data_IF_258145205211
#
_entry.id   IF_258145205211
#
_cell.length_a   1.000
_cell.length_b   1.000
_cell.length_c   1.000
_cell.angle_alpha   90.00
_cell.angle_beta   90.00
_cell.angle_gamma   90.00
#
_symmetry.space_group_name_H-M   'P 1'
#
loop_
_entity.id
_entity.type
_entity.pdbx_description
1 polymer ?
#
# COMPACT_ATOMS: atom_id res chain seq x y z
N UNK A 1 0.24 2.42 19.41
CA UNK A 1 -0.99 1.57 19.50
C UNK A 1 -1.44 1.02 18.38
N UNK A 2 -2.18 2.63 17.78
CA UNK A 2 -3.01 2.22 16.67
C UNK A 2 -2.02 1.49 15.71
N UNK A 3 -0.66 1.67 15.18
CA UNK A 3 -0.25 0.72 14.24
C UNK A 3 -0.44 -0.51 14.17
N UNK A 4 -0.86 -1.45 15.65
CA UNK A 4 -0.99 -2.64 15.20
C UNK A 4 -2.56 -2.87 15.21
N UNK A 5 -3.43 -1.88 15.28
CA UNK A 5 -4.67 -2.70 14.77
C UNK A 5 -4.82 -2.06 13.20
N UNK A 6 -3.88 -1.32 12.32
CA UNK A 6 -3.94 -1.12 11.08
C UNK A 6 -2.96 -2.39 10.61
N UNK A 7 -2.03 -2.92 11.29
CA UNK A 7 -1.39 -4.22 11.07
C UNK A 7 -2.86 -5.29 10.85
N UNK A 8 -3.52 -5.52 12.13
CA UNK A 8 -4.53 -6.19 11.70
C UNK A 8 -5.64 -5.93 11.11
N UNK A 9 -6.51 -4.79 10.58
CA UNK A 9 -7.05 -4.63 9.97
C UNK A 9 -6.85 -5.06 8.12
N UNK A 10 -5.30 -4.26 8.12
CA UNK A 10 -4.87 -5.27 6.66
C UNK A 10 -4.67 -6.58 6.35
N UNK A 11 -3.73 -7.52 7.54
CA UNK A 11 -4.09 -8.83 7.65
C UNK A 11 -5.30 -9.78 7.53
N UNK A 12 -6.15 -9.15 8.08
CA UNK A 12 -7.56 -10.26 8.11
C UNK A 12 -8.20 -9.56 6.51
N UNK A 13 -8.13 -8.32 6.05
CA UNK A 13 -8.45 -7.95 4.74
C UNK A 13 -7.94 -9.05 3.84
N UNK A 14 -6.64 -8.72 3.94
CA UNK A 14 -5.66 -10.11 2.86
C UNK A 14 -6.27 -11.45 2.81
N UNK A 15 -6.43 -11.91 4.04
CA UNK A 15 -7.23 -13.15 4.33
C UNK A 15 -8.20 -13.11 3.50
N UNK A 16 -9.19 -12.74 3.82
CA UNK A 16 -10.88 -11.95 3.54
C UNK A 16 -10.95 -12.30 2.25
N UNK A 17 -10.25 -11.58 1.51
CA UNK A 17 -9.50 -11.39 0.03
C UNK A 17 -9.43 -12.60 -0.67
N UNK A 18 -8.63 -13.77 -0.17
CA UNK A 18 -7.52 -14.50 -0.95
C UNK A 18 -8.51 -15.73 -0.57
N UNK A 19 -8.79 -16.23 0.83
CA UNK A 19 -9.80 -17.19 0.87
C UNK A 19 -11.43 -16.73 0.55
N UNK A 20 -11.80 -15.71 0.55
CA UNK A 20 -12.71 -15.67 -0.66
C UNK A 20 -12.87 -15.86 -1.96
N UNK A 21 -11.65 -15.62 -2.66
CA UNK A 21 -11.23 -15.95 -4.15
C UNK A 21 -11.27 -17.33 -4.09
N UNK A 22 -10.38 -17.78 -3.13
CA UNK A 22 -10.51 -19.61 -3.00
C UNK A 22 -11.67 -20.13 -2.93
N UNK A 23 -12.77 -19.73 -1.55
CA UNK A 23 -14.14 -20.26 -2.24
C UNK A 23 -15.15 -20.05 -2.47
N UNK A 24 -14.92 -19.22 -3.87
CA UNK A 24 -15.87 -18.56 -4.46
C UNK A 24 -15.82 -19.72 -6.04
N UNK A 25 -15.08 -20.28 -5.75
CA UNK A 25 -14.84 -21.43 -7.00
C UNK A 25 -15.51 -22.63 -6.60
N UNK A 26 -15.79 -22.74 -5.12
CA UNK A 26 -16.50 -23.91 -4.62
C UNK A 26 -17.95 -23.71 -4.58
N UNK A 27 -18.40 -22.31 -3.81
CA UNK A 27 -19.66 -22.11 -4.00
C UNK A 27 -19.81 -20.45 -3.67
N UNK A 28 -21.29 -20.42 -3.36
CA UNK A 28 -21.64 -18.85 -2.66
C UNK A 28 -20.97 -18.54 -1.54
N UNK A 29 -20.84 -18.10 -1.05
CA UNK A 29 -20.35 -17.54 0.70
C UNK A 29 -21.72 -16.43 1.44
N UNK A 30 -21.96 -16.77 2.12
CA UNK A 30 -23.27 -15.98 3.13
C UNK A 30 -22.50 -14.92 3.71
N UNK A 31 -23.14 -13.73 4.13
CA UNK A 31 -23.10 -12.77 5.12
C UNK A 31 -21.40 -12.70 5.18
N UNK A 32 -20.47 -12.71 4.62
CA UNK A 32 -19.02 -12.55 4.35
C UNK A 32 -18.66 -11.15 4.96
N UNK A 33 -19.55 -9.79 4.60
CA UNK A 33 -19.25 -8.80 5.16
C UNK A 33 -19.20 -8.87 6.58
N UNK A 34 -20.40 -9.22 7.25
CA UNK A 34 -20.72 -9.51 8.65
C UNK A 34 -19.55 -10.49 9.40
N UNK A 35 -19.23 -11.48 8.61
CA UNK A 35 -18.27 -12.31 9.15
C UNK A 35 -16.58 -11.47 9.44
N UNK A 36 -16.49 -10.27 8.25
CA UNK A 36 -15.18 -9.16 8.54
C UNK A 36 -15.20 -8.60 9.55
N UNK A 37 -16.36 -7.96 9.75
CA UNK A 37 -16.74 -6.81 10.65
C UNK A 37 -16.22 -8.08 12.02
N UNK A 38 -17.04 -8.67 12.38
CA UNK A 38 -16.83 -9.98 13.47
C UNK A 38 -15.67 -10.26 13.98
N UNK A 39 -15.03 -10.87 13.01
CA UNK A 39 -13.16 -11.39 13.10
C UNK A 39 -12.59 -10.21 13.68
N UNK A 40 -12.59 -8.77 12.58
CA UNK A 40 -11.65 -7.24 13.47
C UNK A 40 -12.03 -7.10 14.47
N UNK A 41 -13.26 -7.06 15.06
CA UNK A 41 -13.69 -6.50 15.95
C UNK A 41 -13.04 -7.83 17.39
N UNK A 42 -13.23 -9.20 16.94
CA UNK A 42 -12.97 -10.20 17.82
C UNK A 42 -11.63 -9.97 18.21
N UNK A 43 -10.46 -9.76 16.73
CA UNK A 43 -9.20 -9.14 17.10
C UNK A 43 -8.77 -8.50 17.88
N UNK A 44 -9.59 -7.08 17.68
CA UNK A 44 -9.41 -5.95 18.31
C UNK A 44 -9.19 -6.27 20.07
N UNK A 45 -10.29 -6.52 20.12
CA UNK A 45 -11.08 -7.15 21.90
C UNK A 45 -9.74 -8.29 22.13
N UNK A 46 -9.41 -9.52 21.81
CA UNK A 46 -8.12 -10.39 21.63
C UNK A 46 -6.93 -9.56 21.94
N UNK A 47 -6.47 -8.48 21.05
CA UNK A 47 -5.37 -8.17 21.04
C UNK A 47 -5.29 -7.00 22.35
N UNK A 48 -6.09 -6.31 22.85
CA UNK A 48 -6.61 -5.82 23.97
C UNK A 48 -6.23 -6.10 24.96
N UNK A 49 -6.60 -7.76 25.16
CA UNK A 49 -6.61 -7.97 26.36
C UNK A 49 -5.50 -9.08 26.47
N UNK A 50 -4.98 -9.28 25.58
CA UNK A 50 -3.41 -9.96 25.09
C UNK A 50 -2.41 -10.53 26.41
N UNK A 51 -2.70 -9.06 26.94
CA UNK A 51 -1.32 -9.20 27.97
C UNK A 51 -1.99 -9.95 29.46
N UNK A 52 -3.29 -10.11 29.66
CA UNK A 52 -3.88 -11.04 30.51
C UNK A 52 -4.39 -12.32 29.90
N UNK A 53 -3.18 -13.52 30.32
CA UNK A 53 -2.85 -14.98 29.98
C UNK A 53 -4.48 -15.66 30.19
N UNK A 54 -5.16 -15.62 31.12
CA UNK A 54 -6.54 -16.47 31.19
C UNK A 54 -7.49 -15.18 30.23
N UNK A 55 -7.74 -14.22 30.08
CA UNK A 55 -8.96 -13.62 29.52
C UNK A 55 -8.63 -13.92 28.13
N UNK A 56 -7.26 -14.09 27.84
CA UNK A 56 -6.98 -13.82 26.15
C UNK A 56 -7.02 -15.21 25.57
N UNK A 57 -7.54 -16.82 26.43
CA UNK A 57 -7.44 -17.67 26.45
C UNK A 57 -9.39 -17.68 25.95
N UNK A 58 -9.95 -17.19 26.56
CA UNK A 58 -11.57 -17.40 26.70
C UNK A 58 -11.49 -16.39 25.63
N UNK A 59 -10.89 -15.75 25.36
CA UNK A 59 -10.98 -14.78 24.07
C UNK A 59 -10.92 -15.42 22.33
N UNK A 60 -10.05 -16.58 23.04
CA UNK A 60 -9.29 -17.30 21.48
C UNK A 60 -10.81 -17.71 20.94
N UNK A 61 -11.97 -17.88 21.50
CA UNK A 61 -13.28 -18.96 21.02
C UNK A 61 -13.70 -17.54 20.48
N UNK A 62 -13.90 -16.55 20.54
CA UNK A 62 -14.31 -15.41 19.84
C UNK A 62 -14.67 -15.35 18.32
N UNK A 63 -13.53 -15.53 18.01
CA UNK A 63 -13.70 -15.68 16.19
C UNK A 63 -14.29 -16.94 15.70
N UNK A 64 -14.74 -17.41 16.70
CA UNK A 64 -15.44 -19.02 15.91
C UNK A 64 -16.34 -18.93 16.55
N UNK A 65 -17.35 -17.70 17.44
CA UNK A 65 -18.67 -17.78 17.95
C UNK A 65 -19.43 -18.15 16.27
N UNK A 66 -19.40 -17.16 15.02
CA UNK A 66 -20.39 -17.71 14.15
C UNK A 66 -20.23 -18.80 13.52
N UNK A 67 -19.72 -19.88 13.85
CA UNK A 67 -19.50 -21.74 13.33
C UNK A 67 -21.05 -22.14 14.04
N UNK A 68 -21.45 -21.40 15.34
CA UNK A 68 -22.81 -21.77 15.58
C UNK A 68 -24.09 -21.57 14.89
N UNK A 69 -24.23 -20.35 13.87
CA UNK A 69 -24.94 -19.92 13.70
C UNK A 69 -25.22 -19.95 12.08
N UNK A 70 -23.90 -20.87 11.71
CA UNK A 70 -23.92 -21.18 10.24
C UNK A 70 -24.30 -22.21 9.80
N UNK A 71 -25.09 -22.23 8.56
CA UNK A 71 -25.83 -23.81 8.66
C UNK A 71 -24.90 -24.37 7.14
N UNK A 72 -24.43 -23.92 6.46
CA UNK A 72 -23.33 -24.00 5.21
C UNK A 72 -22.08 -24.35 5.39
N UNK A 73 -21.78 -25.66 4.79
CA UNK A 73 -20.90 -26.51 5.27
C UNK A 73 -19.35 -25.43 4.86
N UNK A 74 -19.36 -25.09 3.90
CA UNK A 74 -18.40 -23.73 2.61
C UNK A 74 -18.42 -22.84 3.68
N UNK A 75 -19.13 -22.22 4.47
CA UNK A 75 -19.48 -21.21 5.42
C UNK A 75 -18.54 -21.13 6.91
N UNK A 76 -18.83 -22.71 6.96
CA UNK A 76 -18.31 -23.28 8.36
C UNK A 76 -16.91 -23.32 8.02
N UNK A 77 -16.65 -23.53 6.78
CA UNK A 77 -14.90 -23.99 6.60
C UNK A 77 -14.36 -22.82 6.11
N UNK A 78 -14.79 -21.93 5.58
CA UNK A 78 -13.72 -20.44 5.76
C UNK A 78 -14.14 -19.76 6.68
N UNK A 79 -15.09 -19.83 8.03
CA UNK A 79 -14.78 -19.24 9.55
C UNK A 79 -13.55 -20.26 10.42
N UNK A 80 -13.93 -21.37 10.15
CA UNK A 80 -12.72 -22.23 10.66
C UNK A 80 -10.87 -21.73 10.20
N UNK A 81 -10.61 -21.36 9.03
CA UNK A 81 -10.15 -21.23 8.54
C UNK A 81 -9.35 -19.22 8.85
N UNK A 82 -10.43 -19.13 8.36
CA UNK A 82 -10.02 -17.21 8.79
C UNK A 82 -10.00 -16.95 10.33
N UNK A 83 -11.10 -17.61 11.08
CA UNK A 83 -10.62 -17.70 12.61
C UNK A 83 -9.42 -18.05 13.10
N UNK A 84 -8.43 -19.36 12.88
CA UNK A 84 -7.78 -20.18 12.43
C UNK A 84 -6.18 -18.78 12.41
N UNK A 85 -6.54 -18.79 11.36
CA UNK A 85 -5.09 -17.64 10.44
C UNK A 85 -5.60 -16.12 11.54
N UNK A 86 -6.56 -15.96 11.67
CA UNK A 86 -6.66 -14.14 12.82
C UNK A 86 -6.03 -14.65 13.97
N UNK A 87 -6.01 -16.01 14.91
CA UNK A 87 -5.41 -16.00 16.01
C UNK A 87 -3.81 -16.42 15.77
N UNK A 88 -3.56 -17.03 14.48
CA UNK A 88 -2.15 -17.04 13.61
C UNK A 88 -1.26 -16.03 14.37
N UNK A 89 -2.00 -14.44 13.61
CA UNK A 89 -1.85 -13.67 13.49
C UNK A 89 -1.06 -12.87 14.44
N UNK A 90 -2.49 -12.88 15.41
CA UNK A 90 -2.33 -12.13 16.77
C UNK A 90 -1.49 -12.79 17.68
N UNK A 91 -0.97 -13.89 17.55
CA UNK A 91 0.18 -14.66 18.36
C UNK A 91 1.46 -13.83 17.45
N UNK A 92 1.38 -13.97 16.25
CA UNK A 92 2.60 -13.70 15.92
C UNK A 92 2.85 -11.53 15.89
N UNK A 93 1.80 -10.56 15.61
CA UNK A 93 1.99 -9.45 15.70
C UNK A 93 2.22 -8.80 17.49
N UNK A 94 2.58 -9.44 18.25
CA UNK A 94 3.37 -9.02 19.35
C UNK A 94 4.79 -9.01 19.13
N UNK A 95 5.52 -9.78 18.20
CA UNK A 95 7.08 -9.17 17.78
C UNK A 95 7.01 -7.75 17.42
N UNK A 96 8.32 -7.54 17.52
CA UNK A 96 8.65 -5.97 17.17
C UNK A 96 8.48 -5.63 15.46
N UNK A 97 7.19 -4.71 15.34
CA UNK A 97 6.78 -4.17 14.20
C UNK A 97 7.84 -3.06 13.76
N UNK A 98 8.53 -3.42 12.73
CA UNK A 98 9.91 -2.12 11.75
C UNK A 98 9.28 -1.61 10.48
N UNK A 99 9.42 -1.11 10.44
CA UNK A 99 9.21 -0.49 9.15
C UNK A 99 9.81 -0.80 8.00
N UNK A 100 11.24 -1.94 7.83
CA UNK A 100 11.85 -2.81 7.06
C UNK A 100 10.97 -3.90 7.15
N UNK A 101 10.74 -4.66 8.17
CA UNK A 101 10.06 -5.57 8.18
C UNK A 101 8.45 -5.61 7.58
N UNK A 102 7.80 -4.60 7.94
CA UNK A 102 6.59 -4.18 6.80
C UNK A 102 6.43 -4.04 5.65
N UNK A 103 7.85 -3.16 4.99
CA UNK A 103 8.57 -3.45 3.59
C UNK A 103 8.20 -4.62 3.04
N UNK A 104 9.25 -5.55 3.29
CA UNK A 104 9.73 -6.63 2.63
C UNK A 104 8.10 -8.07 2.69
N UNK A 105 7.23 -7.68 3.52
CA UNK A 105 6.21 -8.22 3.76
C UNK A 105 5.04 -8.08 2.89
N UNK A 106 5.11 -6.34 2.60
CA UNK A 106 4.37 -5.92 1.78
C UNK A 106 4.67 -6.01 -0.17
N UNK A 107 6.29 -5.80 -0.56
CA UNK A 107 6.51 -6.75 -1.33
C UNK A 107 6.21 -7.83 -1.93
N UNK A 108 6.13 -8.64 -0.75
CA UNK A 108 6.16 -10.05 -1.11
C UNK A 108 4.28 -10.19 -1.32
N UNK A 109 3.76 -9.43 -0.92
CA UNK A 109 2.51 -10.06 -0.82
C UNK A 109 1.64 -9.09 -2.09
N UNK A 110 2.14 -7.86 -2.70
CA UNK A 110 1.79 -7.40 -4.08
C UNK A 110 1.74 -7.97 -4.93
N UNK A 111 2.42 -8.83 -5.63
CA UNK A 111 2.38 -9.86 -6.56
C UNK A 111 1.46 -10.66 -6.81
N UNK A 112 0.88 -11.32 -5.63
CA UNK A 112 -0.01 -11.93 -5.14
C UNK A 112 -1.06 -11.08 -5.12
N UNK A 113 -1.63 -10.31 -4.82
CA UNK A 113 -2.61 -9.46 -5.48
C UNK A 113 -2.99 -8.94 -7.18
N UNK A 114 -1.57 -8.98 -7.49
CA UNK A 114 -1.84 -8.42 -8.81
C UNK A 114 -2.05 -9.68 -9.61
N UNK A 115 -2.06 -10.84 -9.05
CA UNK A 115 -1.98 -12.34 -9.52
C UNK A 115 -3.45 -12.79 -10.21
N UNK A 116 -3.84 -12.56 -8.29
CA UNK A 116 -5.30 -13.04 -7.86
C UNK A 116 -6.04 -11.93 -8.91
N UNK A 117 -5.84 -10.50 -8.79
CA UNK A 117 -6.58 -9.73 -9.45
C UNK A 117 -6.53 -9.85 -11.33
N UNK A 118 -5.76 -10.22 -11.47
CA UNK A 118 -5.14 -9.72 -13.14
C UNK A 118 -6.45 -11.39 -13.49
N UNK A 119 -6.17 -12.64 -12.60
CA UNK A 119 -6.92 -13.91 -12.63
C UNK A 119 -8.70 -13.69 -13.04
N UNK A 120 -8.92 -12.96 -11.65
CA UNK A 120 -10.35 -12.77 -11.54
C UNK A 120 -10.95 -11.89 -12.39
N UNK A 121 -10.34 -10.79 -12.90
CA UNK A 121 -10.77 -10.12 -14.10
C UNK A 121 -10.47 -10.79 -15.78
N UNK A 122 -10.03 -11.96 -15.90
CA UNK A 122 -10.08 -12.82 -16.80
C UNK A 122 -11.26 -13.65 -16.48
N UNK A 123 -11.27 -14.27 -15.43
CA UNK A 123 -12.52 -14.86 -15.05
C UNK A 123 -13.85 -14.30 -15.66
N UNK A 124 -13.84 -13.09 -14.99
CA UNK A 124 -15.28 -12.36 -15.14
C UNK A 124 -15.11 -11.62 -16.59
N UNK A 125 -14.45 -11.96 -17.66
CA UNK A 125 -14.29 -12.00 -18.88
C UNK A 125 -15.16 -13.46 -19.46
N UNK A 126 -14.16 -14.69 -18.62
CA UNK A 126 -14.94 -15.68 -19.12
C UNK A 126 -15.85 -16.35 -18.95
N UNK A 127 -16.58 -15.77 -17.85
CA UNK A 127 -17.81 -16.79 -17.22
C UNK A 127 -18.43 -15.15 -16.34
N UNK A 128 -19.38 -14.51 -17.06
CA UNK A 128 -20.04 -13.53 -16.28
C UNK A 128 -20.99 -13.69 -15.32
N UNK A 129 -21.40 -15.22 -15.24
CA UNK A 129 -21.96 -14.99 -13.93
C UNK A 129 -21.38 -15.57 -12.99
N UNK A 130 -20.37 -15.54 -12.62
CA UNK A 130 -18.86 -15.32 -11.31
C UNK A 130 -18.25 -14.34 -11.52
N UNK A 131 -18.89 -13.21 -12.62
CA UNK A 131 -18.21 -11.77 -11.99
C UNK A 131 -18.85 -11.24 -10.88
N UNK A 132 -20.04 -11.60 -10.59
CA UNK A 132 -20.71 -10.60 -9.48
C UNK A 132 -20.10 -11.39 -8.36
N UNK A 133 -19.35 -12.61 -7.72
CA UNK A 133 -18.55 -13.23 -7.18
C UNK A 133 -17.54 -11.96 -6.58
N UNK A 134 -16.89 -12.33 -7.53
CA UNK A 134 -15.15 -11.24 -7.19
C UNK A 134 -15.29 -10.03 -6.97
N UNK A 135 -16.68 -9.09 -7.25
CA UNK A 135 -16.78 -7.78 -7.48
C UNK A 135 -17.41 -7.74 -5.52
N UNK A 136 -18.00 -8.49 -4.90
CA UNK A 136 -18.77 -8.33 -3.72
C UNK A 136 -17.60 -9.00 -2.83
N UNK A 137 -16.83 -10.34 -2.94
CA UNK A 137 -16.09 -11.01 -1.85
C UNK A 137 -14.45 -10.61 -2.06
N UNK A 138 -13.97 -10.29 -3.52
CA UNK A 138 -11.94 -9.95 -3.60
C UNK A 138 -11.78 -8.57 -3.59
N UNK A 139 -12.32 -8.08 -4.02
CA UNK A 139 -11.95 -6.46 -4.86
C UNK A 139 -12.09 -5.47 -3.38
N UNK A 140 -13.13 -5.58 -2.47
CA UNK A 140 -13.85 -4.83 -1.38
C UNK A 140 -12.33 -4.94 -0.43
N UNK A 141 -12.04 -6.22 -0.33
CA UNK A 141 -11.07 -6.33 0.30
C UNK A 141 -9.44 -6.60 0.38
N UNK A 142 -9.11 -6.65 -0.47
CA UNK A 142 -8.28 -5.91 -1.04
C UNK A 142 -7.90 -4.66 -1.16
N UNK A 143 -8.56 -3.64 -1.85
CA UNK A 143 -8.73 -2.09 -1.47
C UNK A 143 -8.56 -2.14 0.03
N UNK A 144 -9.47 -2.65 1.05
CA UNK A 144 -8.62 -2.11 2.23
C UNK A 144 -7.52 -2.71 2.70
N UNK A 145 -7.00 -3.87 2.37
CA UNK A 145 -5.52 -4.45 2.42
C UNK A 145 -4.54 -3.19 2.07
N UNK A 146 -4.93 -3.08 0.80
CA UNK A 146 -3.99 -1.89 -0.19
C UNK A 146 -3.97 -0.67 0.66
N UNK A 147 -4.86 -0.13 0.65
CA UNK A 147 -5.28 1.16 2.01
C UNK A 147 -4.74 1.10 3.23
N UNK A 148 -4.85 -0.09 3.95
CA UNK A 148 -4.27 -0.17 5.51
C UNK A 148 -3.09 -0.27 5.45
N UNK A 149 -2.33 -1.40 4.34
CA UNK A 149 -0.95 -1.10 4.53
C UNK A 149 0.01 -0.22 3.92
N UNK A 150 -0.48 0.54 2.48
CA UNK A 150 0.39 1.73 2.49
C UNK A 150 0.63 2.67 3.70
N UNK A 151 -1.06 2.73 4.42
CA UNK A 151 -0.60 4.01 5.12
C UNK A 151 0.38 3.35 6.78
N UNK A 152 -0.14 1.95 6.63
CA UNK A 152 0.84 1.44 8.13
C UNK A 152 2.08 1.69 7.57
N UNK A 153 2.77 1.62 6.12
CA UNK A 153 4.02 1.60 5.60
C UNK A 153 4.29 3.29 5.65
N UNK A 154 3.87 3.63 5.33
CA UNK A 154 3.93 5.70 5.34
C UNK A 154 3.75 5.91 7.00
N UNK A 155 3.36 5.35 7.90
CA UNK A 155 2.99 5.79 9.32
C UNK A 155 4.35 5.13 9.78
N UNK A 156 4.72 4.06 9.84
CA UNK A 156 6.08 3.09 10.11
C UNK A 156 7.39 4.44 9.54
N UNK A 157 7.57 3.84 8.11
CA UNK A 157 8.57 5.08 7.53
C UNK A 157 8.40 6.44 8.57
N UNK A 158 7.49 7.39 8.82
CA UNK A 158 7.68 8.46 9.60
C UNK A 158 7.78 8.34 10.65
N UNK A 159 7.87 7.38 11.51
CA UNK A 159 8.13 7.22 12.65
C UNK A 159 9.66 7.03 13.25
N UNK A 160 10.09 5.92 11.86
CA UNK A 160 11.46 5.83 11.77
C UNK A 160 12.54 7.08 11.09
N UNK A 161 11.91 7.94 10.86
CA UNK A 161 12.70 9.01 10.20
C UNK A 161 12.13 10.42 10.75
N UNK A 162 11.11 10.41 11.24
CA UNK A 162 10.77 12.19 11.92
C UNK A 162 11.14 12.02 13.21
N UNK A 163 12.48 12.62 13.95
CA UNK A 163 12.79 12.75 14.95
C UNK A 163 11.73 13.57 15.85
N UNK A 164 11.87 13.19 17.18
CA UNK A 164 10.07 13.21 18.12
C UNK A 164 10.04 14.66 18.00
N UNK A 165 9.94 15.72 17.24
CA UNK A 165 9.59 17.00 17.79
C UNK A 165 8.50 17.32 17.14
N UNK A 166 8.11 17.02 16.06
CA UNK A 166 6.77 17.02 15.55
C UNK A 166 5.49 16.16 15.76
N UNK A 167 4.73 16.66 17.21
CA UNK A 167 3.77 15.87 17.40
C UNK A 167 2.33 16.09 17.00
N UNK A 168 2.13 17.54 16.03
CA UNK A 168 1.13 17.94 15.76
C UNK A 168 0.55 17.44 14.34
N UNK A 169 1.83 17.51 13.77
CA UNK A 169 2.03 16.94 11.99
C UNK A 169 1.36 15.10 12.20
N UNK A 170 2.04 14.79 13.42
CA UNK A 170 0.87 13.17 13.63
C UNK A 170 -0.57 12.99 13.45
N UNK A 171 -1.49 13.95 14.53
CA UNK A 171 -2.58 13.74 14.80
C UNK A 171 -3.24 14.06 13.22
N UNK A 172 -3.15 15.09 12.39
CA UNK A 172 -3.01 15.47 11.37
C UNK A 172 -3.58 13.87 10.02
N UNK A 173 -2.05 14.05 10.54
CA UNK A 173 -1.72 12.64 9.05
C UNK A 173 -2.21 11.58 9.99
N UNK A 174 -2.51 11.02 11.32
CA UNK A 174 -3.50 9.60 11.84
C UNK A 174 -4.83 10.18 11.13
N UNK A 175 -5.44 11.52 11.57
CA UNK A 175 -6.99 11.65 10.84
C UNK A 175 -6.72 11.57 9.79
N UNK A 176 -5.97 11.67 8.52
CA UNK A 176 -6.40 11.71 7.15
C UNK A 176 -6.32 10.06 6.94
N UNK A 177 -5.33 9.15 7.59
CA UNK A 177 -5.09 8.07 7.51
C UNK A 177 -6.35 7.19 7.91
N UNK A 178 -7.04 7.55 8.90
CA UNK A 178 -8.15 6.89 9.61
C UNK A 178 -9.39 7.30 9.01
N UNK A 179 -9.71 8.43 7.95
CA UNK A 179 -10.70 8.88 7.38
C UNK A 179 -10.60 8.30 6.10
N UNK A 180 -9.05 7.76 5.81
CA UNK A 180 -9.20 6.97 4.29
C UNK A 180 -9.59 5.80 4.51
N UNK A 181 -8.78 5.09 5.56
CA UNK A 181 -9.48 3.64 5.98
C UNK A 181 -10.87 3.71 5.97
N UNK A 182 -11.79 4.68 6.67
CA UNK A 182 -13.16 4.65 7.22
C UNK A 182 -13.81 5.00 5.92
N UNK A 183 -13.38 5.80 5.18
CA UNK A 183 -13.61 5.84 3.66
C UNK A 183 -13.53 4.71 2.81
N UNK A 184 -12.64 4.00 2.55
CA UNK A 184 -12.17 2.67 2.15
C UNK A 184 -13.07 1.65 2.28
N UNK A 185 -13.34 1.65 3.92
CA UNK A 185 -14.21 0.85 4.27
C UNK A 185 -15.78 0.93 3.86
N UNK A 186 -15.83 2.40 4.04
CA UNK A 186 -17.26 2.16 3.87
C UNK A 186 -17.34 2.21 1.88
N UNK A 187 -16.94 2.38 0.79
CA UNK A 187 -16.95 1.84 -0.02
C UNK A 187 -16.50 0.38 -0.20
N UNK A 188 -16.36 -0.25 0.82
CA UNK A 188 -16.63 -1.88 0.30
C UNK A 188 -17.62 -2.07 0.28
N UNK A 189 -18.81 -2.08 1.05
CA UNK A 189 -20.01 -2.22 1.33
C UNK A 189 -20.67 -1.96 -0.07
N UNK A 190 -21.50 -2.91 -0.49
CA UNK A 190 -22.42 -2.95 -1.73
C UNK A 190 -23.61 -1.77 -1.33
N UNK A 191 -23.85 -1.81 -0.05
CA UNK A 191 -25.30 -0.51 -0.16
C UNK A 191 -24.75 0.36 -0.37
N UNK A 192 -23.72 1.31 0.18
CA UNK A 192 -22.64 2.56 0.07
C UNK A 192 -22.58 2.84 -1.35
N UNK A 193 -22.04 1.31 -2.00
CA UNK A 193 -21.72 1.92 -3.36
C UNK A 193 -22.69 1.83 -4.47
N UNK A 194 -23.62 1.37 -3.77
CA UNK A 194 -25.04 1.34 -4.53
C UNK A 194 -25.91 2.89 -4.76
N UNK A 195 -25.56 3.65 -3.45
CA UNK A 195 -26.58 4.55 -3.01
C UNK A 195 -25.48 5.84 -3.95
N UNK A 196 -24.09 5.44 -3.92
CA UNK A 196 -22.72 6.67 -4.80
C UNK A 196 -23.45 6.42 -6.13
N UNK A 197 -23.33 5.25 -6.79
CA UNK A 197 -23.67 5.06 -7.91
C UNK A 197 -25.35 5.74 -8.53
N UNK A 198 -26.17 5.56 -7.57
CA UNK A 198 -27.44 6.45 -7.36
C UNK A 198 -26.97 7.61 -7.68
N UNK A 199 -26.70 8.11 -6.82
CA UNK A 199 -26.16 9.90 -6.78
C UNK A 199 -25.57 10.39 -8.20
N UNK A 200 -24.46 9.70 -8.52
CA UNK A 200 -23.65 9.94 -9.80
C UNK A 200 -24.54 9.99 -10.69
N UNK A 201 -25.30 8.89 -10.78
CA UNK A 201 -26.12 8.64 -12.45
C UNK A 201 -27.27 9.56 -12.34
N UNK A 202 -27.76 10.06 -10.91
CA UNK A 202 -28.81 11.67 -11.16
C UNK A 202 -27.99 12.50 -11.27
N UNK A 203 -27.14 12.71 -11.07
CA UNK A 203 -25.97 14.02 -11.49
C UNK A 203 -25.92 13.74 -13.09
N UNK A 204 -25.81 12.83 -13.60
CA UNK A 204 -25.09 12.72 -14.53
C UNK A 204 -26.34 13.14 -15.62
N UNK A 205 -27.46 12.42 -15.09
CA UNK A 205 -28.62 12.18 -15.89
C UNK A 205 -29.35 13.99 -16.00
N UNK A 206 -29.03 14.81 -14.81
CA UNK A 206 -29.13 16.23 -14.48
C UNK A 206 -28.44 16.77 -15.56
N UNK A 207 -27.28 16.87 -15.57
CA UNK A 207 -26.31 17.39 -17.06
C UNK A 207 -26.67 17.20 -17.74
N UNK A 208 -26.92 15.70 -18.46
CA UNK A 208 -26.69 15.45 -19.83
C UNK A 208 -28.48 16.08 -20.33
N UNK A 209 -29.45 15.85 -19.02
CA UNK A 209 -31.03 16.33 -19.74
C UNK A 209 -30.75 18.25 -19.40
N UNK A 210 -29.93 18.62 -19.05
CA UNK A 210 -29.27 19.78 -19.41
C UNK A 210 -28.98 20.48 -20.41
N UNK A 211 -27.61 19.55 -20.85
CA UNK A 211 -27.18 19.80 -22.21
C UNK A 211 -27.90 19.55 -23.18
N UNK A 212 -28.78 18.65 -23.30
CA UNK A 212 -30.11 18.29 -24.71
C UNK A 212 -30.84 19.32 -24.82
N UNK A 213 -31.56 19.49 -23.24
CA UNK A 213 -32.85 20.74 -23.31
C UNK A 213 -32.25 21.92 -24.41
N UNK A 214 -30.54 22.25 -23.73
CA UNK A 214 -29.81 23.68 -24.14
C UNK A 214 -30.00 23.53 -25.39
N UNK A 215 -28.90 22.29 -26.31
CA UNK A 215 -29.29 22.05 -27.92
C UNK A 215 -30.87 22.01 -28.16
N UNK A 216 -31.48 21.18 -27.76
CA UNK A 216 -32.84 21.31 -28.30
C UNK A 216 -33.28 22.98 -28.62
N UNK A 217 -33.17 23.91 -28.15
CA UNK A 217 -33.68 25.26 -27.75
C UNK A 217 -32.56 26.15 -28.74
N UNK A 218 -31.55 25.61 -29.01
CA UNK A 218 -30.81 25.69 -30.44
C UNK A 218 -31.49 25.14 -31.79
N UNK A 219 -31.35 24.11 -31.89
CA UNK A 219 -31.75 23.95 -32.96
C UNK A 219 -33.52 24.25 -33.26
N UNK A 220 -34.63 24.53 -31.77
CA UNK A 220 -35.75 25.41 -32.16
C UNK A 220 -35.17 26.62 -32.50
N UNK A 221 -34.29 27.31 -32.23
CA UNK A 221 -33.76 28.91 -32.93
C UNK A 221 -34.15 28.64 -34.11
N UNK A 222 -32.82 28.02 -34.86
CA UNK A 222 -32.43 27.80 -35.89
C UNK A 222 -33.62 27.40 -37.02
N UNK A 223 -34.74 26.40 -36.71
CA UNK A 223 -35.84 26.35 -36.84
C UNK A 223 -36.73 27.58 -37.16
N UNK A 224 -36.82 28.55 -36.03
CA UNK A 224 -37.48 29.71 -35.97
C UNK A 224 -37.25 30.51 -36.94
N UNK A 225 -35.57 30.76 -37.38
CA UNK A 225 -34.97 31.97 -37.89
C UNK A 225 -35.24 31.58 -39.55
N UNK A 226 -35.27 29.72 -39.79
CA UNK A 226 -35.76 29.38 -40.88
C UNK A 226 -37.16 29.80 -41.38
N UNK A 227 -38.14 29.54 -40.55
CA UNK A 227 -39.15 29.89 -40.89
C UNK A 227 -39.42 31.39 -41.00
N UNK A 228 -38.89 32.28 -40.34
CA UNK A 228 -39.04 33.56 -40.53
C UNK A 228 -38.21 33.69 -42.23
N UNK A 229 -37.13 33.65 -42.73
CA UNK A 229 -36.95 33.35 -44.01
C UNK A 229 -37.82 32.91 -44.89
N UNK A 230 -38.25 32.01 -44.46
CA UNK A 230 -38.98 31.24 -45.60
C UNK A 230 -40.62 32.21 -45.74
N UNK A 231 -40.98 32.61 -44.70
CA UNK A 231 -41.96 34.23 -44.40
C UNK A 231 -41.59 35.30 -45.14
N UNK A 232 -40.48 35.68 -45.02
CA UNK A 232 -40.22 36.60 -45.98
C UNK A 232 -40.22 36.63 -47.40
N UNK A 233 -39.15 35.50 -48.01
CA UNK A 233 -39.22 34.88 -49.22
C UNK A 233 -40.67 34.52 -49.60
N UNK A 234 -41.75 34.04 -49.05
CA UNK A 234 -43.13 34.27 -49.26
C UNK A 234 -43.62 35.41 -49.50
N UNK A 235 -43.23 36.59 -48.85
CA UNK A 235 -43.96 37.95 -49.57
C UNK A 235 -43.12 38.45 -50.91
N UNK A 236 -41.76 38.24 -51.24
CA UNK A 236 -41.94 38.62 -52.41
C UNK A 236 -42.06 37.47 -53.70
N UNK A 237 -42.55 36.33 -53.87
CA UNK A 237 -43.43 35.13 -54.61
C UNK A 237 -44.53 35.25 -53.91
N UNK A 238 -45.26 36.08 -54.72
CA UNK A 238 -46.80 36.34 -54.44
C UNK A 238 -46.97 34.83 -55.35
N UNK A 239 -46.84 33.76 -54.92
CA UNK A 239 -47.45 33.04 -55.23
C UNK A 239 -48.86 32.53 -54.38
N UNK A 240 -50.17 31.85 -55.83
CA UNK A 240 -51.11 31.70 -55.07
C UNK A 240 -51.18 30.63 -53.92
N UNK A 241 -51.89 30.84 -52.80
CA UNK A 241 -52.18 30.60 -51.75
C UNK A 241 -52.62 29.08 -51.95
N UNK A 242 -51.94 27.40 -52.29
CA UNK A 242 -52.41 26.64 -51.75
C UNK A 242 -52.20 26.47 -50.77
N UNK A 243 -53.15 26.07 -50.17
CA UNK A 243 -53.31 25.83 -48.68
C UNK A 243 -52.52 24.59 -48.62
N UNK A 244 -51.11 24.68 -47.80
CA UNK A 244 -50.53 23.63 -47.30
C UNK A 244 -51.53 22.96 -46.43
N UNK A 245 -51.42 21.79 -46.83
CA UNK A 245 -52.26 20.45 -46.02
C UNK A 245 -51.63 21.23 -44.16
N UNK A 246 -53.09 21.18 -43.59
CA UNK A 246 -52.71 21.30 -42.19
C UNK A 246 -52.41 19.94 -41.25
N UNK A 247 -50.97 20.34 -41.45
CA UNK A 247 -50.55 18.94 -40.57
C UNK A 247 -51.21 18.60 -39.26
N UNK A 248 -52.41 17.83 -39.01
CA UNK A 248 -52.69 18.00 -38.16
C UNK A 248 -52.06 17.15 -37.10
N UNK A 249 -51.40 18.15 -35.97
CA UNK A 249 -50.29 18.19 -34.35
C UNK A 249 -50.42 16.54 -33.66
N UNK A 250 -51.68 16.12 -34.18
CA UNK A 250 -52.11 14.83 -33.36
C UNK A 250 -51.07 13.86 -33.98
N UNK A 251 -51.29 13.86 -35.59
CA UNK A 251 -50.06 13.03 -36.64
C UNK A 251 -48.97 12.98 -36.37
N UNK A 252 -48.11 14.26 -35.70
CA UNK A 252 -46.74 14.33 -35.68
C UNK A 252 -46.68 13.83 -34.46
N UNK A 253 -47.49 14.14 -33.60
CA UNK A 253 -47.44 13.51 -32.12
C UNK A 253 -47.26 12.20 -32.14
N UNK A 254 -48.37 11.53 -32.84
CA UNK A 254 -48.39 10.17 -32.70
C UNK A 254 -47.42 9.07 -33.24
N UNK A 255 -46.71 10.02 -34.74
CA UNK A 255 -45.43 9.42 -35.01
C UNK A 255 -43.96 9.27 -34.41
N UNK A 256 -43.79 10.77 -33.88
CA UNK A 256 -42.85 10.60 -32.10
C UNK A 256 -43.30 9.53 -31.54
N UNK A 257 -43.95 9.72 -31.19
CA UNK A 257 -44.37 8.53 -30.08
C UNK A 257 -44.27 7.01 -30.67
N UNK A 258 -44.41 6.61 -31.58
CA UNK A 258 -44.40 5.70 -32.72
C UNK A 258 -42.83 5.34 -32.85
N UNK A 259 -41.67 5.97 -32.78
CA UNK A 259 -40.65 6.54 -33.09
C UNK A 259 -40.04 6.36 -31.73
N UNK A 260 -40.25 6.70 -30.58
CA UNK A 260 -40.43 6.50 -29.37
C UNK A 260 -39.62 5.29 -28.92
N UNK A 261 -40.92 4.48 -29.15
CA UNK A 261 -41.90 2.68 -28.87
C UNK A 261 -40.72 1.89 -29.71
N UNK A 262 -40.44 2.17 -31.33
CA UNK A 262 -39.01 1.79 -31.63
C UNK A 262 -37.90 1.69 -31.10
N UNK A 263 -37.93 2.37 -30.36
CA UNK A 263 -36.98 2.38 -29.09
C UNK A 263 -37.15 1.85 -27.93
N UNK A 264 -38.00 0.87 -27.76
CA UNK A 264 -37.95 -0.18 -26.80
C UNK A 264 -37.72 -1.34 -27.20
N UNK A 265 -36.42 -1.69 -27.08
CA UNK A 265 -35.81 -2.92 -27.47
C UNK A 265 -36.25 -4.27 -27.60
N UNK A 266 -36.99 -5.00 -28.79
CA UNK A 266 -36.79 -5.65 -29.08
C UNK A 266 -35.77 -6.55 -28.44
N UNK A 267 -35.99 -7.67 -27.45
CA UNK A 267 -35.22 -8.46 -26.66
C UNK A 267 -34.62 -9.32 -28.04
N UNK A 268 -33.58 -9.34 -28.94
CA UNK A 268 -32.72 -10.20 -29.36
C UNK A 268 -32.94 -11.42 -28.80
N UNK A 269 -33.43 -12.41 -29.28
CA UNK A 269 -33.21 -13.69 -29.02
C UNK A 269 -31.54 -14.35 -28.41
N UNK A 270 -31.15 -14.25 -27.38
CA UNK A 270 -29.69 -14.91 -26.58
C UNK A 270 -29.72 -16.19 -27.96
N UNK A 271 -28.70 -15.56 -28.69
CA UNK A 271 -28.11 -16.84 -29.62
C UNK A 271 -27.53 -18.19 -28.90
N UNK A 272 -28.48 -18.74 -28.54
CA UNK A 272 -27.66 -19.98 -27.71
C UNK A 272 -26.03 -19.99 -27.87
N UNK A 273 -25.08 -19.86 -26.95
CA UNK A 273 -23.79 -20.14 -27.41
C UNK A 273 -23.42 -21.97 -27.87
N UNK A 274 -23.27 -22.53 -28.87
CA UNK A 274 -23.58 -23.73 -29.15
C UNK A 274 -22.21 -23.89 -28.10
N UNK A 275 -23.13 -24.81 -27.47
CA UNK A 275 -22.90 -25.94 -26.79
C UNK A 275 -21.97 -27.05 -27.37
N UNK A 276 -20.35 -26.70 -27.57
CA UNK A 276 -19.52 -28.07 -27.55
C UNK A 276 -19.45 -28.56 -26.39
N UNK A 277 -19.86 -29.06 -26.30
CA UNK A 277 -19.55 -30.08 -24.51
C UNK A 277 -18.30 -30.19 -24.02
N UNK A 278 -17.53 -30.67 -24.85
CA UNK A 278 -16.40 -31.42 -24.67
C UNK A 278 -14.91 -30.71 -24.54
N UNK A 279 -14.71 -29.93 -25.50
CA UNK A 279 -13.65 -29.08 -25.58
C UNK A 279 -13.63 -27.87 -24.05
N UNK A 280 -14.62 -27.36 -23.67
CA UNK A 280 -15.35 -26.26 -22.70
C UNK A 280 -14.54 -27.48 -21.57
N UNK A 281 -15.15 -28.14 -21.38
CA UNK A 281 -15.42 -29.37 -20.14
C UNK A 281 -13.81 -29.61 -19.40
N UNK A 282 -12.66 -29.99 -20.31
CA UNK A 282 -11.31 -29.97 -20.36
C UNK A 282 -10.67 -28.70 -20.14
N UNK A 283 -10.74 -27.98 -20.91
CA UNK A 283 -11.01 -26.32 -20.40
C UNK A 283 -10.67 -25.77 -19.12
N UNK A 284 -12.22 -26.56 -18.96
CA UNK A 284 -12.62 -25.96 -17.07
C UNK A 284 -11.97 -26.53 -16.83
N UNK A 285 -11.45 -28.25 -16.62
CA UNK A 285 -10.63 -28.72 -15.56
C UNK A 285 -9.54 -28.75 -15.48
N UNK A 286 -8.45 -28.28 -16.63
CA UNK A 286 -7.11 -27.99 -16.72
C UNK A 286 -6.73 -26.38 -16.12
N UNK A 287 -7.94 -25.59 -16.22
CA UNK A 287 -7.76 -24.23 -15.68
C UNK A 287 -8.38 -23.88 -13.98
N UNK A 288 -8.74 -25.14 -13.97
CA UNK A 288 -8.93 -25.69 -12.37
C UNK A 288 -7.94 -25.63 -11.54
N UNK A 289 -7.07 -27.11 -12.23
CA UNK A 289 -6.14 -27.48 -11.88
C UNK A 289 -4.99 -26.72 -11.78
N UNK A 290 -4.46 -25.78 -12.78
CA UNK A 290 -3.62 -24.68 -12.82
C UNK A 290 -3.93 -23.71 -11.56
N UNK A 291 -5.12 -23.40 -11.48
CA UNK A 291 -5.58 -22.54 -10.29
C UNK A 291 -5.52 -23.34 -8.80
N UNK A 292 -5.64 -24.73 -8.75
CA UNK A 292 -5.24 -25.07 -7.50
C UNK A 292 -3.58 -25.27 -7.17
N UNK A 293 -3.14 -25.27 -8.53
CA UNK A 293 -1.47 -25.13 -8.45
C UNK A 293 -0.93 -24.07 -7.50
N UNK A 294 -1.72 -23.07 -8.19
CA UNK A 294 -1.54 -21.62 -8.18
C UNK A 294 -1.60 -21.28 -6.41
N UNK A 295 -3.00 -22.12 -6.30
CA UNK A 295 -3.53 -21.94 -4.44
C UNK A 295 -2.51 -22.39 -3.66
N UNK A 296 -2.00 -24.27 -3.55
CA UNK A 296 -1.32 -24.53 -3.33
C UNK A 296 -0.13 -23.58 -2.71
N UNK A 297 0.49 -23.15 -3.54
CA UNK A 297 1.68 -22.18 -4.11
C UNK A 297 1.71 -20.91 -3.28
N UNK A 298 0.63 -20.18 -3.02
CA UNK A 298 0.16 -19.11 -2.45
C UNK A 298 0.14 -19.62 -0.92
N UNK A 299 -0.72 -20.33 -0.41
CA UNK A 299 -0.47 -20.94 1.19
C UNK A 299 0.86 -21.19 1.43
N UNK A 300 1.51 -21.94 0.82
CA UNK A 300 3.25 -22.29 1.37
C UNK A 300 3.97 -21.31 1.40
N UNK A 301 4.01 -20.03 0.42
CA UNK A 301 4.67 -18.87 0.46
C UNK A 301 3.44 -17.59 1.71
N UNK A 302 1.95 -17.53 1.64
CA UNK A 302 2.00 -16.92 3.24
C UNK A 302 2.22 -17.71 4.64
N UNK A 303 2.29 -19.30 4.28
CA UNK A 303 2.64 -19.95 6.12
C UNK A 303 4.36 -19.84 5.84
N UNK A 304 5.41 -19.67 4.71
CA UNK A 304 6.71 -20.04 4.69
C UNK A 304 7.48 -18.55 4.99
N UNK A 305 6.47 -17.51 4.61
CA UNK A 305 6.61 -15.95 5.05
C UNK A 305 6.89 -15.65 6.65
N UNK A 306 6.60 -16.62 7.54
CA UNK A 306 6.98 -16.09 9.09
C UNK A 306 8.05 -17.21 9.12
N UNK A 307 8.74 -18.71 8.87
CA UNK A 307 10.03 -19.04 8.63
C UNK A 307 11.09 -18.52 8.72
N UNK A 308 11.21 -17.92 7.84
CA UNK A 308 12.78 -17.46 7.22
C UNK A 308 13.09 -15.93 8.20
N UNK A 309 12.88 -15.85 9.52
CA UNK A 309 13.20 -15.67 10.15
C UNK A 309 14.03 -16.03 11.77
N UNK A 310 14.34 -17.29 11.30
CA UNK A 310 15.10 -18.00 11.73
C UNK A 310 16.92 -17.89 11.93
N UNK A 311 16.90 -17.19 10.65
CA UNK A 311 18.43 -16.08 10.48
C UNK A 311 18.09 -14.72 10.98
N UNK A 312 18.21 -14.38 12.72
CA UNK A 312 18.67 -13.13 12.32
C UNK A 312 19.01 -12.28 11.64
N UNK A 313 18.44 -11.59 10.25
CA UNK A 313 19.12 -10.60 9.55
C UNK A 313 19.43 -10.11 10.61
N UNK A 314 20.74 -9.31 10.82
CA UNK A 314 21.29 -8.66 11.84
C UNK A 314 20.48 -7.54 11.89
N UNK A 315 20.08 -7.11 13.52
CA UNK A 315 19.23 -6.16 13.67
C UNK A 315 19.57 -4.59 12.81
N UNK A 316 18.69 -3.98 12.67
CA UNK A 316 18.94 -2.75 11.81
C UNK A 316 19.17 -1.78 12.54
N UNK A 317 20.76 -2.12 13.32
CA UNK A 317 21.20 -0.75 13.79
C UNK A 317 21.33 0.13 13.13
N UNK A 318 20.92 1.06 13.17
CA UNK A 318 20.95 2.23 12.14
C UNK A 318 22.43 3.11 13.06
N UNK A 319 23.38 1.96 12.21
CA UNK A 319 24.78 2.47 11.99
C UNK A 319 24.42 3.90 10.99
N UNK A 320 25.24 5.10 11.58
CA UNK A 320 25.22 6.68 11.42
C UNK A 320 26.85 5.38 10.98
N UNK A 321 27.03 4.79 10.27
CA UNK A 321 28.54 5.06 9.00
C UNK A 321 28.50 5.77 8.96
N UNK A 322 29.59 6.94 9.62
CA UNK A 322 30.05 8.23 8.65
C UNK A 322 30.95 7.68 7.58
N UNK A 323 30.20 7.47 6.51
CA UNK A 323 30.85 7.88 4.78
C UNK A 323 32.11 8.83 4.95
N UNK A 324 33.43 8.36 4.88
CA UNK A 324 34.14 9.60 3.83
C UNK A 324 33.74 10.01 2.98
N UNK A 325 33.29 10.81 2.52
CA UNK A 325 32.88 11.45 1.53
C UNK A 325 33.99 11.60 0.28
N UNK A 326 34.31 10.64 -0.39
CA UNK A 326 35.32 11.23 -1.54
C UNK A 326 34.44 11.42 -2.81
N UNK A 327 34.58 13.00 -3.14
CA UNK A 327 33.86 13.30 -4.36
C UNK A 327 34.56 12.70 -5.43
N UNK A 328 33.90 11.95 -6.38
CA UNK A 328 33.98 11.66 -7.69
C UNK A 328 34.41 12.19 -8.73
N UNK A 329 35.63 12.40 -8.70
CA UNK A 329 36.04 13.21 -9.90
C UNK A 329 35.98 11.84 -10.77
N UNK A 330 35.51 12.01 -12.00
CA UNK A 330 35.22 11.52 -13.15
C UNK A 330 36.89 11.44 -13.55
N UNK A 331 36.97 9.96 -13.89
CA UNK A 331 38.43 9.61 -14.96
C UNK A 331 39.44 9.48 -13.86
N UNK A 332 39.23 9.09 -12.70
CA UNK A 332 40.82 8.47 -11.70
C UNK A 332 40.74 6.88 -11.93
N UNK A 333 42.30 6.11 -12.50
CA UNK A 333 41.68 4.91 -12.67
C UNK A 333 42.23 4.27 -10.95
N UNK A 334 42.13 3.06 -11.18
CA UNK A 334 41.72 2.11 -9.84
C UNK A 334 42.64 2.44 -9.36
N UNK A 335 44.33 2.34 -9.46
CA UNK A 335 45.57 2.82 -8.78
C UNK A 335 45.13 4.46 -7.71
N UNK A 336 44.60 5.43 -8.13
CA UNK A 336 44.68 6.32 -7.77
C UNK A 336 42.97 6.29 -6.66
N UNK A 337 42.54 6.10 -6.79
CA UNK A 337 41.34 5.32 -5.77
C UNK A 337 42.00 4.67 -4.29
N UNK A 338 42.61 3.92 -4.47
CA UNK A 338 43.97 3.03 -3.35
C UNK A 338 44.62 4.36 -2.44
N UNK A 339 44.84 4.80 -3.44
CA UNK A 339 45.86 5.82 -2.84
C UNK A 339 44.75 6.53 -2.37
N UNK A 340 43.85 7.50 -2.71
CA UNK A 340 42.54 8.67 -2.16
C UNK A 340 42.19 7.72 -0.73
N UNK A 341 41.87 6.53 -0.63
CA UNK A 341 41.75 5.69 0.03
C UNK A 341 42.73 5.50 1.16
N UNK A 342 44.03 5.77 1.16
CA UNK A 342 44.94 5.80 2.05
C UNK A 342 45.62 6.98 2.12
N UNK A 343 45.27 8.16 1.77
CA UNK A 343 45.77 9.50 2.05
C UNK A 343 44.44 10.47 1.09
N UNK A 344 43.56 10.49 2.37
CA UNK A 344 42.75 11.62 1.40
C UNK A 344 43.16 13.25 1.39
N UNK A 345 43.21 13.91 0.33
CA UNK A 345 43.13 15.17 -0.27
C UNK A 345 42.86 16.05 1.21
N UNK A 346 41.68 15.91 1.63
CA UNK A 346 40.78 16.58 2.09
C UNK A 346 41.02 16.42 4.16
N UNK A 347 41.41 17.86 4.63
CA UNK A 347 41.76 18.16 5.92
C UNK A 347 41.38 17.47 6.72
N UNK A 348 39.96 17.61 6.70
CA UNK A 348 38.64 17.09 7.81
C UNK A 348 38.91 15.10 7.61
N UNK A 349 38.72 14.84 6.26
CA UNK A 349 39.03 12.96 6.42
C UNK A 349 40.20 12.79 6.85
N UNK A 350 41.48 13.16 6.28
CA UNK A 350 42.59 13.03 7.35
C UNK A 350 42.43 12.86 8.56
N UNK A 351 41.91 13.85 9.12
CA UNK A 351 41.63 13.74 10.53
C UNK A 351 41.11 12.75 11.04
N UNK A 352 39.55 12.29 10.49
CA UNK A 352 39.10 11.25 10.34
C UNK A 352 39.42 10.22 10.27
N UNK A 353 40.65 9.77 9.32
CA UNK A 353 41.36 8.29 8.73
C UNK A 353 41.80 8.11 10.16
N UNK A 354 42.74 8.86 10.71
CA UNK A 354 43.93 8.96 11.76
C UNK A 354 43.17 8.45 13.27
N UNK A 355 41.86 9.16 13.02
CA UNK A 355 41.20 8.81 14.11
C UNK A 355 40.34 7.56 14.84
N UNK A 356 39.99 7.08 13.20
CA UNK A 356 39.46 5.66 12.91
C UNK A 356 40.65 4.81 12.99
N UNK A 357 42.25 4.75 12.71
CA UNK A 357 43.10 4.00 12.96
C UNK A 357 43.51 3.88 14.31
N UNK A 358 43.38 5.01 15.28
CA UNK A 358 43.67 4.71 16.43
C UNK A 358 42.03 4.04 17.45
N UNK A 359 40.72 4.18 16.55
CA UNK A 359 39.75 3.13 16.99
C UNK A 359 40.24 1.25 16.76
N UNK A 360 40.78 1.31 16.06
CA UNK A 360 41.28 0.16 15.39
C UNK A 360 42.18 -0.09 16.61
N UNK A 361 42.67 0.37 16.88
CA UNK A 361 44.32 0.21 17.66
C UNK A 361 43.59 0.21 19.21
N UNK A 362 42.47 0.62 19.74
CA UNK A 362 41.79 0.40 20.98
C UNK A 362 41.28 -0.46 21.03
N UNK A 363 40.57 -1.73 19.62
CA UNK A 363 39.89 -2.54 19.73
C UNK A 363 41.22 -3.70 19.59
N UNK A 364 42.24 -3.59 18.76
CA UNK A 364 43.70 -4.34 18.63
C UNK A 364 43.97 -4.52 20.21
N UNK A 365 43.86 -3.89 21.60
CA UNK A 365 44.37 -3.80 22.87
C UNK A 365 43.28 -4.21 23.66
N UNK A 366 42.15 -4.68 22.88
CA UNK A 366 41.05 -5.20 23.37
C UNK A 366 40.42 -4.78 24.64
N UNK A 367 40.32 -3.39 24.33
CA UNK A 367 39.55 -2.43 25.01
C UNK A 367 38.42 -2.34 24.10
N UNK A 368 37.42 -2.74 25.93
CA UNK A 368 36.01 -2.73 25.44
C UNK A 368 35.04 -1.73 25.43
N UNK A 369 35.38 -1.13 24.01
CA UNK A 369 34.61 0.26 23.26
C UNK A 369 33.17 -0.82 22.61
N UNK A 370 32.38 0.00 23.19
CA UNK A 370 30.45 -0.21 23.05
C UNK A 370 30.34 0.43 22.14
N UNK A 371 29.77 0.04 21.21
CA UNK A 371 28.71 1.89 19.71
C UNK A 371 28.51 2.96 20.54
N UNK A 372 27.73 2.46 21.63
CA UNK A 372 27.32 3.73 22.50
C UNK A 372 28.24 4.60 22.90
N UNK A 373 29.27 4.49 23.04
CA UNK A 373 30.75 4.91 23.54
C UNK A 373 30.81 6.53 22.48
N UNK A 374 30.89 7.35 23.52
CA UNK A 374 30.92 9.05 23.27
C UNK A 374 32.69 9.30 23.23
N UNK A 375 33.10 10.31 22.53
CA UNK A 375 34.40 10.69 22.19
C UNK A 375 35.25 10.91 23.87
N UNK A 376 34.31 10.92 24.73
CA UNK A 376 34.95 10.59 26.33
C UNK A 376 34.70 9.57 26.91
N UNK A 377 33.49 8.68 26.41
CA UNK A 377 34.12 7.46 26.98
C UNK A 377 34.79 6.56 26.33
N UNK A 378 35.40 7.02 24.89
CA UNK A 378 36.73 6.20 24.89
C UNK A 378 37.75 6.69 24.59
N UNK A 379 37.63 8.30 25.32
CA UNK A 379 38.79 8.71 25.47
C UNK A 379 39.00 8.17 27.45
N UNK A 380 37.99 7.61 28.46
CA UNK A 380 38.19 7.38 29.64
C UNK A 380 38.76 6.01 29.76
N UNK A 381 38.32 4.86 28.67
CA UNK A 381 38.32 3.53 28.53
C UNK A 381 39.70 3.70 27.75
N UNK A 382 40.63 4.18 27.09
CA UNK A 382 41.70 3.99 26.30
C UNK A 382 42.77 5.33 27.10
N UNK A 383 42.62 5.63 28.34
CA UNK A 383 43.73 6.66 28.84
C UNK A 383 44.66 5.96 29.59
N UNK A 384 44.51 4.66 29.60
CA UNK A 384 45.73 3.81 30.68
C UNK A 384 46.24 3.03 29.61
N UNK A 385 45.82 2.89 28.27
CA UNK A 385 46.58 2.12 27.55
C UNK A 385 47.27 2.81 26.28
N UNK A 386 47.43 4.06 26.37
CA UNK A 386 47.89 5.09 25.11
C UNK A 386 48.59 6.21 25.98
N UNK A 387 49.89 6.87 25.65
CA UNK A 387 50.23 8.45 26.16
C UNK A 387 48.75 9.19 26.61
N UNK A 388 49.13 9.71 27.82
CA UNK A 388 48.01 10.69 28.40
C UNK A 388 48.26 11.74 28.49
N UNK A 389 49.09 12.44 27.80
CA UNK A 389 49.55 13.92 27.62
C UNK A 389 48.75 14.36 26.30
N UNK A 390 48.70 13.29 25.18
CA UNK A 390 48.56 13.16 23.55
C UNK A 390 46.85 12.99 23.78
N UNK A 391 46.21 12.09 24.00
CA UNK A 391 44.89 11.59 24.13
C UNK A 391 44.44 13.39 24.17
N UNK A 392 44.22 13.88 25.27
CA UNK A 392 43.23 15.10 25.69
C UNK A 392 43.03 16.04 24.16
N UNK A 393 44.46 16.17 23.73
CA UNK A 393 44.70 16.76 22.34
C UNK A 393 44.11 16.56 20.89
N UNK A 394 44.23 14.90 20.81
CA UNK A 394 43.74 14.26 19.86
C UNK A 394 41.82 14.32 20.27
N UNK A 395 41.48 14.23 21.38
CA UNK A 395 40.12 14.57 21.28
C UNK A 395 39.37 15.71 21.10
N UNK A 396 40.22 17.04 21.41
CA UNK A 396 39.69 17.68 21.46
C UNK A 396 39.91 18.66 19.98
N UNK A 397 41.27 18.01 18.96
CA UNK A 397 41.08 18.40 17.58
C UNK A 397 40.17 17.44 16.65
N UNK A 398 39.65 16.42 17.36
CA UNK A 398 38.91 15.33 16.19
C UNK A 398 37.06 15.94 16.91
N UNK A 399 36.64 16.62 18.24
CA UNK A 399 35.60 17.15 18.33
C UNK A 399 35.16 18.07 17.85
N UNK A 400 36.30 19.40 17.74
CA UNK A 400 36.61 20.84 16.86
C UNK A 400 36.48 20.14 15.36
N UNK A 401 36.23 18.73 14.98
CA UNK A 401 36.39 18.74 13.22
C UNK A 401 35.38 18.17 13.07
N UNK A 402 34.35 17.27 14.05
CA UNK A 402 33.46 16.76 13.98
C UNK A 402 32.14 17.40 13.51
N UNK A 403 32.02 18.34 15.00
CA UNK A 403 31.18 19.36 15.46
C UNK A 403 30.90 21.26 14.88
N UNK A 404 32.36 21.03 15.00
CA UNK A 404 32.79 22.52 14.53
C UNK A 404 32.47 22.94 13.04
N UNK A 405 32.03 23.85 12.49
CA UNK A 405 31.61 24.77 11.20
C UNK A 405 32.93 25.05 10.51
N UNK A 406 34.47 25.31 10.90
CA UNK A 406 35.53 25.51 10.66
C UNK A 406 36.26 24.62 10.03
N UNK A 407 36.84 24.69 8.81
CA UNK A 407 38.02 24.16 7.69
C UNK A 407 39.35 24.25 8.68
N UNK A 408 40.06 22.95 9.27
CA UNK A 408 40.89 22.54 9.79
C UNK A 408 42.13 22.92 9.03
N UNK A 409 43.29 23.60 9.76
CA UNK A 409 44.22 24.07 8.73
C UNK A 409 45.55 23.38 8.51
N UNK A 410 46.13 23.05 7.78
CA UNK A 410 46.98 22.37 7.45
C UNK A 410 48.10 21.96 8.74
N UNK A 411 48.08 23.21 9.50
CA UNK A 411 49.18 22.92 10.87
C UNK A 411 48.07 21.89 11.47
N UNK A 412 46.94 21.95 11.82
CA UNK A 412 45.77 21.29 12.98
C UNK A 412 46.20 19.86 12.32
N UNK A 413 46.10 19.65 10.81
CA UNK A 413 46.05 18.40 10.44
C UNK A 413 48.02 17.74 10.67
N UNK A 414 48.95 18.59 10.65
CA UNK A 414 50.60 18.45 11.01
C UNK A 414 50.24 17.93 12.46
N UNK A 415 49.54 18.54 13.45
CA UNK A 415 49.68 18.60 14.75
C UNK A 415 49.24 17.41 15.18
N UNK A 416 47.75 16.71 15.05
CA UNK A 416 46.85 15.63 14.90
C UNK A 416 47.66 14.19 14.49
N UNK A 417 48.06 14.66 13.25
CA UNK A 417 49.22 13.39 12.88
C UNK A 417 50.39 13.03 13.86
N UNK A 418 51.61 14.03 14.22
CA UNK A 418 52.47 14.13 15.49
C UNK A 418 51.77 13.40 16.40
N UNK A 419 50.39 14.09 17.00
CA UNK A 419 49.74 13.39 17.98
C UNK A 419 49.58 11.92 18.26
N UNK A 420 48.81 11.26 16.99
CA UNK A 420 48.80 10.31 16.75
C UNK A 420 49.98 8.97 16.41
N UNK A 421 51.39 9.66 16.05
CA UNK A 421 52.78 8.90 16.10
C UNK A 421 53.16 8.87 17.35
N UNK A 422 52.79 9.77 18.66
CA UNK A 422 52.93 9.34 19.21
C UNK A 422 52.10 8.93 20.78
N UNK A 423 51.62 8.52 20.01
CA UNK A 423 49.69 7.46 20.98
C UNK A 423 51.18 6.52 21.57
N UNK A 424 51.66 5.67 20.79
CA UNK A 424 51.72 4.32 21.76
C UNK A 424 53.79 4.81 22.18
N UNK A 425 54.17 6.42 22.49
CA UNK A 425 55.25 6.35 23.59
C UNK A 425 54.89 6.96 24.51
N UNK A 426 55.48 5.55 25.08
CA UNK A 426 56.17 6.14 26.68
C UNK A 426 56.40 7.32 26.74
N UNK A 427 55.59 8.25 28.08
CA UNK A 427 56.52 9.34 28.49
C UNK A 427 57.81 9.09 28.75
#
# INVERSE_FOLDING_TARGET
MYIRYLKIISNISLIFSIFGFLLSFIGTLNNVELLYLWIILSSFILYRFSSKKVLSIILAILPFLPLLLMKGPLDRTFIAITGLYSLYLLLRIVKKLTYGSAVEEFEKVIPIVIIITIISIAISLAFPDKSILYNTLVLPYFVVYLVSAVILLRTLRYIEYSSSENKDINKVNLAYSIGIIFISFLLSLPVVRAVLWKGISLGFTYILSGFLMGLAWIVFAVFFVFDKIIALLGRFFKAERRELPEIKTDELTRRILDMARMGESEKLPEKGAVSSSNTNQIFIIIFSVIIVIILVYIIIILFRRYESRRKPKEEDYIETKEFITIKKEEGSGILKRIIDRLRPKDPIERIRLYYKKYLLMCKEKEIGLKESDTTLDIYTKSRDFFNKNVLPRMREIYIKVRYGSENPSGETVREFLSLYKRLNSKD
#
